data_IF_783473445471
#
_entry.id   IF_783473445471
#
_cell.length_a   1.000
_cell.length_b   1.000
_cell.length_c   1.000
_cell.angle_alpha   90.00
_cell.angle_beta   90.00
_cell.angle_gamma   90.00
#
_symmetry.space_group_name_H-M   'P 1'
#
loop_
_entity.id
_entity.type
_entity.pdbx_description
1 polymer ?
#
# COMPACT_ATOMS: atom_id res chain seq x y z
N UNK A 1 21.81 -11.49 -5.58
CA UNK A 1 21.26 -10.51 -6.16
C UNK A 1 19.72 -10.49 -5.22
N UNK A 2 19.41 -9.34 -4.52
CA UNK A 2 17.63 -9.90 -3.65
C UNK A 2 16.46 -10.11 -4.63
N UNK A 3 16.07 -10.87 -3.98
CA UNK A 3 15.32 -11.30 -4.75
C UNK A 3 13.65 -10.69 -5.08
N UNK A 4 12.88 -10.35 -5.47
CA UNK A 4 11.58 -9.01 -5.35
C UNK A 4 10.62 -9.92 -4.61
N UNK A 5 10.50 -9.62 -3.57
CA UNK A 5 9.15 -9.90 -2.99
C UNK A 5 7.76 -9.10 -3.32
N UNK A 6 6.83 -10.03 -3.34
CA UNK A 6 5.42 -9.39 -3.53
C UNK A 6 4.18 -9.83 -2.71
N UNK A 7 3.96 -9.05 -1.90
CA UNK A 7 2.62 -9.56 -1.09
C UNK A 7 1.31 -8.76 -0.94
N UNK A 8 0.22 -9.62 -1.04
CA UNK A 8 -1.44 -8.99 -0.96
C UNK A 8 -1.35 -8.90 0.28
N UNK A 9 -2.12 -7.45 0.80
CA UNK A 9 -2.24 -7.71 2.07
C UNK A 9 -4.02 -6.84 1.96
N UNK A 10 -4.66 -7.78 3.05
CA UNK A 10 -6.19 -7.05 3.65
C UNK A 10 -6.02 -5.93 4.08
N UNK A 11 -6.51 -4.69 4.62
CA UNK A 11 -6.61 -4.02 5.59
C UNK A 11 -7.99 -3.75 6.27
N UNK A 12 -8.69 -3.73 7.37
CA UNK A 12 -9.90 -3.93 7.65
C UNK A 12 -9.98 -2.61 8.86
N UNK A 13 -11.35 -2.15 9.02
CA UNK A 13 -11.34 -1.14 9.95
C UNK A 13 -11.91 -0.04 9.13
N UNK A 14 -11.23 1.17 10.21
CA UNK A 14 -11.59 2.38 9.88
C UNK A 14 -10.81 2.74 8.71
N UNK A 15 -10.75 2.49 7.26
CA UNK A 15 -9.64 2.83 6.15
C UNK A 15 -10.46 3.47 5.04
N UNK A 16 -11.81 3.94 5.02
CA UNK A 16 -12.18 5.04 4.04
C UNK A 16 -12.84 6.50 4.94
N UNK A 17 -12.52 7.48 3.65
CA UNK A 17 -12.81 8.93 4.14
C UNK A 17 -11.60 9.26 5.16
N UNK A 18 -10.60 8.40 5.37
CA UNK A 18 -9.66 8.97 6.41
C UNK A 18 -8.09 9.23 5.66
N UNK A 19 -7.96 9.35 3.97
CA UNK A 19 -6.96 9.49 3.29
C UNK A 19 -6.21 7.94 3.25
N UNK A 20 -6.47 7.18 3.55
CA UNK A 20 -5.70 6.09 3.70
C UNK A 20 -4.76 5.43 2.45
N UNK A 21 -5.76 5.40 1.37
CA UNK A 21 -4.67 4.96 0.09
C UNK A 21 -3.64 6.11 -0.34
N UNK A 22 -3.96 7.62 -0.31
CA UNK A 22 -3.04 8.64 -0.70
C UNK A 22 -1.62 8.13 0.32
N UNK A 23 -1.95 8.57 1.52
CA UNK A 23 -1.03 8.23 2.94
C UNK A 23 -0.10 6.98 2.27
N UNK A 24 -0.88 5.81 2.00
CA UNK A 24 0.15 4.23 1.17
C UNK A 24 0.88 4.42 0.24
N UNK A 25 0.35 5.13 -0.73
CA UNK A 25 0.70 5.62 -1.80
C UNK A 25 2.21 6.42 -1.79
N UNK A 26 2.04 7.50 -0.77
CA UNK A 26 3.76 8.44 -0.51
C UNK A 26 4.38 7.32 -0.11
N UNK A 27 4.23 6.57 1.22
CA UNK A 27 4.24 5.96 2.42
C UNK A 27 5.29 4.90 0.98
N UNK A 28 4.76 4.33 -0.13
CA UNK A 28 5.46 3.21 -0.95
C UNK A 28 6.64 3.90 -1.69
N UNK A 29 6.15 5.23 -1.85
CA UNK A 29 6.95 5.62 -2.88
C UNK A 29 8.29 6.53 -2.29
N UNK A 30 7.79 6.70 -1.05
CA UNK A 30 8.84 6.97 0.37
C UNK A 30 10.30 5.63 0.49
N UNK A 31 9.97 4.42 0.34
CA UNK A 31 10.27 3.49 0.55
C UNK A 31 10.81 2.61 -0.74
N UNK A 32 11.04 3.45 -2.01
CA UNK A 32 10.82 2.60 -3.14
C UNK A 32 10.26 1.59 -3.72
N UNK A 33 8.91 1.04 -2.76
CA UNK A 33 7.82 -0.10 -3.51
C UNK A 33 7.60 0.37 -4.57
N UNK A 34 7.54 -1.40 -5.25
CA UNK A 34 5.99 -0.96 -6.36
C UNK A 34 4.71 -1.54 -6.33
N UNK A 35 3.73 -1.64 -6.67
CA UNK A 35 2.14 -2.12 -6.53
C UNK A 35 1.07 -1.07 -6.76
N UNK A 36 -0.12 -1.11 -6.36
CA UNK A 36 -1.27 -0.67 -6.30
C UNK A 36 -1.97 -1.00 -4.71
N UNK A 37 -2.68 0.01 -4.35
CA UNK A 37 -3.78 0.26 -3.29
C UNK A 37 -5.34 0.60 -3.90
N UNK A 38 -5.98 -0.57 -3.76
CA UNK A 38 -7.38 -0.20 -3.94
C UNK A 38 -8.30 -0.51 -2.92
N UNK A 39 -9.63 -0.32 -3.13
CA UNK A 39 -10.72 -0.90 -2.25
C UNK A 39 -11.45 -1.77 -2.68
N UNK A 40 -11.75 -3.17 -2.67
CA UNK A 40 -12.66 -3.84 -3.24
C UNK A 40 -13.77 -3.15 -3.00
#
# INVERSE_FOLDING_TARGET
MAVDRTMRVRVTGRVQGVWFRGWTKDEATRRGLRGWVDNE
#
